data_IF_919930246919
#
_entry.id   IF_919930246919
#
_cell.length_a   1.000
_cell.length_b   1.000
_cell.length_c   1.000
_cell.angle_alpha   90.00
_cell.angle_beta   90.00
_cell.angle_gamma   90.00
#
_symmetry.space_group_name_H-M   'P 1'
#
loop_
_entity.id
_entity.type
_entity.pdbx_description
1 polymer ?
#
# COMPACT_ATOMS: atom_id res chain seq x y z
N UNK A 1 1.67 -11.35 18.63
CA UNK A 1 0.35 -10.03 19.50
C UNK A 1 -0.02 -10.69 20.57
N UNK A 2 -0.32 -12.69 20.87
CA UNK A 2 -0.87 -12.54 22.31
C UNK A 2 -0.10 -12.49 23.46
N UNK A 3 1.57 -12.77 22.52
CA UNK A 3 2.65 -12.52 24.01
C UNK A 3 2.92 -11.22 24.54
N UNK A 4 2.85 -10.73 23.51
CA UNK A 4 3.16 -9.25 24.11
C UNK A 4 1.42 -8.66 24.86
N UNK A 5 0.69 -8.86 24.12
CA UNK A 5 -0.75 -8.65 25.10
C UNK A 5 -0.55 -9.49 26.45
N UNK A 6 -0.09 -10.24 26.82
CA UNK A 6 0.12 -11.12 28.14
C UNK A 6 1.06 -10.36 28.82
N UNK A 7 2.15 -10.24 28.44
CA UNK A 7 3.57 -9.44 29.05
C UNK A 7 3.22 -8.11 29.54
N UNK A 8 2.40 -7.22 29.01
CA UNK A 8 1.76 -5.95 29.02
C UNK A 8 0.65 -6.11 29.51
N UNK A 9 -0.11 -6.59 30.02
CA UNK A 9 -1.63 -6.72 30.21
C UNK A 9 -2.68 -5.97 29.01
N UNK A 10 -2.01 -6.39 28.21
CA UNK A 10 -3.48 -5.36 26.96
C UNK A 10 -4.51 -6.63 27.01
N UNK A 11 -5.95 -5.66 26.76
CA UNK A 11 -6.95 -6.63 26.71
C UNK A 11 -6.94 -7.46 25.78
N UNK A 12 -6.77 -8.18 25.04
CA UNK A 12 -6.55 -8.74 24.01
C UNK A 12 -7.42 -8.93 23.27
N UNK A 13 -8.48 -8.48 23.26
CA UNK A 13 -9.31 -8.21 22.31
C UNK A 13 -9.95 -7.79 20.83
N UNK A 14 -10.24 -7.88 20.14
CA UNK A 14 -10.25 -7.17 18.89
C UNK A 14 -10.71 -6.31 19.04
N UNK A 15 -11.56 -5.52 19.81
CA UNK A 15 -11.86 -4.14 20.21
C UNK A 15 -10.76 -3.44 20.30
N UNK A 16 -10.06 -4.04 20.86
CA UNK A 16 -8.55 -3.30 21.83
C UNK A 16 -7.67 -2.99 20.71
N UNK A 17 -7.31 -3.72 19.59
CA UNK A 17 -6.33 -3.90 18.57
C UNK A 17 -6.24 -2.92 17.58
N UNK A 18 -5.65 -1.87 17.07
CA UNK A 18 -5.84 -1.30 16.08
C UNK A 18 -4.11 -1.11 15.25
N UNK A 19 -4.76 -0.53 14.52
CA UNK A 19 -3.51 -0.26 13.39
C UNK A 19 -3.31 1.00 12.86
N UNK A 20 -1.60 1.16 12.66
CA UNK A 20 -1.72 2.62 11.54
C UNK A 20 -0.12 2.32 10.93
N UNK A 21 -0.17 3.63 10.25
CA UNK A 21 1.07 3.45 9.63
C UNK A 21 1.30 4.71 8.28
N UNK A 22 2.45 4.90 7.80
CA UNK A 22 2.61 5.20 7.18
C UNK A 22 3.32 4.97 5.45
N UNK A 23 3.05 4.80 4.65
CA UNK A 23 3.62 4.41 3.40
C UNK A 23 3.28 3.22 3.28
N UNK A 24 4.61 2.01 3.27
CA UNK A 24 4.52 0.49 3.02
C UNK A 24 3.92 0.32 4.86
N UNK A 25 4.06 1.12 5.69
CA UNK A 25 3.26 1.14 6.90
C UNK A 25 1.73 1.16 7.01
N UNK A 26 1.63 2.00 6.30
CA UNK A 26 0.16 2.34 5.52
C UNK A 26 -1.23 1.19 4.93
N UNK A 27 -0.20 0.49 4.01
CA UNK A 27 -0.48 -0.85 3.26
C UNK A 27 -0.60 -1.63 4.14
N UNK A 28 0.70 -1.78 4.35
CA UNK A 28 0.06 -3.12 5.79
C UNK A 28 -1.17 -2.95 6.94
N UNK A 29 -0.95 -1.25 7.22
CA UNK A 29 -2.40 -1.00 8.35
C UNK A 29 -3.11 -1.46 7.46
N UNK A 30 -3.60 -1.04 6.27
CA UNK A 30 -5.04 -1.63 5.57
C UNK A 30 -5.13 -3.03 5.27
N UNK A 31 -4.23 -3.64 4.62
CA UNK A 31 -4.08 -5.03 4.13
C UNK A 31 -4.40 -5.63 5.46
N UNK A 32 -3.87 -5.87 6.88
CA UNK A 32 -4.46 -6.43 8.25
C UNK A 32 -6.03 -6.47 7.63
N UNK A 33 -6.40 -4.59 8.43
CA UNK A 33 -7.62 -4.50 8.72
C UNK A 33 -8.48 -5.39 7.99
N UNK A 34 -8.36 -5.60 6.22
CA UNK A 34 -8.98 -6.30 5.22
C UNK A 34 -8.84 -7.80 5.12
N UNK A 35 -7.86 -8.45 5.96
CA UNK A 35 -7.57 -9.35 5.88
C UNK A 35 -8.03 -10.02 6.72
N UNK A 36 -7.71 -9.47 7.95
CA UNK A 36 -8.23 -10.03 9.67
C UNK A 36 -9.44 -9.08 10.14
N UNK A 37 -10.51 -8.47 9.54
CA UNK A 37 -11.37 -7.67 9.78
C UNK A 37 -12.17 -7.94 11.18
N UNK A 38 -12.11 -9.47 11.82
CA UNK A 38 -12.70 -9.65 12.57
C UNK A 38 -10.99 -9.76 14.15
N UNK A 39 -10.22 -9.49 13.64
CA UNK A 39 -9.27 -9.45 14.64
C UNK A 39 -8.66 -7.81 14.95
N UNK A 40 -9.19 -7.54 14.56
CA UNK A 40 -8.41 -5.56 14.43
C UNK A 40 -10.22 -4.67 14.32
N UNK A 41 -10.18 -3.87 15.31
CA UNK A 41 -10.85 -2.98 15.99
C UNK A 41 -10.77 -1.66 14.37
N UNK A 42 -9.52 -1.11 14.43
CA UNK A 42 -9.50 -0.11 13.21
C UNK A 42 -8.13 0.07 12.39
N UNK A 43 -8.28 0.68 11.32
CA UNK A 43 -6.58 1.08 11.05
C UNK A 43 -6.99 2.76 10.27
N UNK A 44 -5.65 3.18 10.96
CA UNK A 44 -5.43 4.30 10.58
C UNK A 44 -4.47 5.02 9.46
N UNK A 45 -4.61 4.83 8.00
CA UNK A 45 -3.79 4.55 7.00
C UNK A 45 -3.30 5.87 6.13
N UNK A 46 -1.88 6.12 6.38
CA UNK A 46 -1.36 7.40 6.32
C UNK A 46 -0.22 7.06 4.82
N UNK A 47 -0.97 7.93 3.75
CA UNK A 47 -0.31 7.99 2.49
C UNK A 47 -0.37 6.28 2.06
N UNK A 48 -0.99 5.41 2.27
CA UNK A 48 -0.40 3.58 1.73
C UNK A 48 0.06 3.75 0.37
N UNK A 49 1.33 3.32 0.69
CA UNK A 49 1.52 1.99 -0.95
C UNK A 49 0.77 1.73 -1.49
N UNK A 50 0.82 1.59 -3.17
CA UNK A 50 -0.37 0.90 -3.85
C UNK A 50 -1.82 0.54 -3.71
N UNK A 51 -2.53 0.67 -2.82
CA UNK A 51 -4.06 -0.05 -2.91
C UNK A 51 -4.45 -0.58 -4.28
N UNK A 52 -4.05 -0.07 -5.26
CA UNK A 52 -4.51 -0.40 -6.84
C UNK A 52 -3.30 -0.68 -7.06
N UNK A 53 -2.85 -2.32 -8.13
CA UNK A 53 -1.67 -2.23 -8.99
C UNK A 53 -2.23 -1.87 -10.31
N UNK A 54 -2.98 -1.26 -10.87
CA UNK A 54 -3.15 -0.30 -12.11
C UNK A 54 -2.62 0.82 -12.35
N UNK A 55 -2.07 1.35 -10.83
CA UNK A 55 -1.86 2.54 -10.68
C UNK A 55 -0.52 2.38 -9.66
N UNK A 56 0.43 1.51 -9.88
CA UNK A 56 1.83 1.22 -9.08
C UNK A 56 2.92 2.21 -9.11
N UNK A 57 2.55 3.28 -8.77
CA UNK A 57 3.92 4.53 -8.88
C UNK A 57 3.95 4.63 -10.45
N UNK A 58 2.79 5.23 -11.02
CA UNK A 58 2.69 5.09 -12.40
C UNK A 58 2.92 3.85 -13.29
N UNK A 59 2.89 2.69 -12.98
CA UNK A 59 2.92 1.07 -13.42
C UNK A 59 1.87 0.78 -13.51
N UNK A 60 0.81 0.34 -14.93
CA UNK A 60 -0.20 -0.58 -14.60
C UNK A 60 0.39 -1.69 -14.95
N UNK A 61 0.83 -2.93 -14.17
CA UNK A 61 1.57 -4.12 -13.61
C UNK A 61 0.60 -5.01 -14.85
N UNK A 62 -0.77 -4.83 -14.96
CA UNK A 62 -1.69 -5.62 -15.71
C UNK A 62 -1.43 -5.15 -17.30
N UNK A 63 -1.05 -3.95 -17.18
CA UNK A 63 -1.42 -3.52 -18.98
C UNK A 63 -0.38 -3.17 -19.20
N UNK A 64 1.06 -2.66 -18.96
CA UNK A 64 2.08 -2.03 -19.23
C UNK A 64 2.53 -2.92 -19.68
N UNK A 65 3.48 -2.71 -20.88
CA UNK A 65 4.93 -3.36 -21.24
C UNK A 65 5.93 -3.49 -20.13
N UNK A 66 6.08 -2.17 -20.09
CA UNK A 66 7.54 -2.13 -19.53
C UNK A 66 7.30 -0.97 -17.64
N UNK A 67 7.90 -0.74 -17.51
CA UNK A 67 7.78 -0.10 -16.03
C UNK A 67 8.93 1.24 -16.61
N UNK A 68 10.38 0.95 -17.56
CA UNK A 68 10.69 2.34 -17.46
C UNK A 68 10.09 2.99 -18.35
N UNK A 69 9.66 2.79 -19.45
CA UNK A 69 9.11 3.70 -20.13
C UNK A 69 7.49 3.72 -20.84
N UNK A 70 7.27 4.38 -21.32
CA UNK A 70 5.59 5.02 -21.69
C UNK A 70 5.62 4.39 -23.02
N UNK A 71 4.71 4.22 -23.92
CA UNK A 71 4.55 3.70 -25.52
C UNK A 71 5.41 4.70 -26.37
N UNK A 72 5.20 5.98 -26.24
CA UNK A 72 5.86 7.13 -26.74
C UNK A 72 7.51 7.11 -26.49
N UNK A 73 7.54 5.87 -25.73
CA UNK A 73 9.23 6.00 -25.50
C UNK A 73 9.90 7.08 -23.87
N UNK A 74 8.65 7.92 -23.48
CA UNK A 74 9.04 8.66 -22.73
C UNK A 74 9.58 8.18 -21.46
N UNK A 75 10.21 8.84 -20.74
CA UNK A 75 10.88 8.03 -19.05
C UNK A 75 9.68 7.68 -18.18
N UNK A 76 9.32 6.55 -17.32
CA UNK A 76 7.97 6.92 -16.59
C UNK A 76 8.77 7.43 -15.04
N UNK A 77 8.12 8.56 -14.48
CA UNK A 77 8.70 9.05 -13.09
C UNK A 77 8.00 7.90 -11.99
N UNK A 78 8.86 8.06 -10.79
CA UNK A 78 8.97 6.71 -10.11
C UNK A 78 8.62 8.02 -8.66
N UNK A 79 9.27 9.52 -8.36
CA UNK A 79 9.17 10.62 -7.50
C UNK A 79 8.79 11.76 -8.40
N UNK A 80 8.48 12.54 -7.31
CA UNK A 80 7.97 14.17 -8.17
C UNK A 80 8.45 14.95 -6.22
N UNK A 81 8.63 15.89 -6.64
CA UNK A 81 8.97 16.95 -5.91
C UNK A 81 7.31 17.23 -5.37
N UNK A 82 6.58 18.26 -4.28
CA UNK A 82 5.46 18.83 -3.78
C UNK A 82 5.05 19.97 -5.07
N UNK A 83 5.56 20.81 -6.08
CA UNK A 83 5.55 20.98 -6.74
C UNK A 83 4.81 20.57 -8.05
N UNK A 84 5.18 19.14 -8.31
CA UNK A 84 5.01 18.38 -9.00
C UNK A 84 5.62 17.78 -10.47
N UNK A 85 7.12 18.48 -10.29
CA UNK A 85 8.41 18.16 -11.01
C UNK A 85 8.71 16.92 -10.65
N UNK A 86 9.20 16.09 -11.73
CA UNK A 86 9.43 14.68 -11.49
C UNK A 86 11.14 14.66 -10.77
N UNK A 87 11.30 13.87 -10.45
CA UNK A 87 12.64 14.26 -9.79
C UNK A 87 13.70 12.64 -9.45
N UNK A 88 13.04 11.45 -9.94
CA UNK A 88 13.45 10.01 -9.81
C UNK A 88 12.35 9.83 -10.95
N UNK A 89 12.76 8.94 -11.44
CA UNK A 89 12.67 7.91 -12.40
C UNK A 89 12.79 6.43 -12.81
N UNK A 90 12.10 5.55 -12.92
CA UNK A 90 11.75 3.85 -12.61
C UNK A 90 13.25 3.32 -13.11
N UNK A 91 13.83 3.88 -14.23
CA UNK A 91 14.65 2.91 -14.80
C UNK A 91 15.98 3.49 -13.78
N UNK A 92 16.59 4.60 -13.95
CA UNK A 92 17.37 5.13 -12.75
C UNK A 92 17.31 4.61 -11.28
N UNK A 93 16.06 4.59 -10.22
CA UNK A 93 15.99 4.00 -9.40
C UNK A 93 16.36 2.47 -9.47
N UNK A 94 15.79 1.64 -10.30
CA UNK A 94 16.10 0.53 -10.28
C UNK A 94 17.49 -0.26 -10.93
N UNK A 95 18.30 0.77 -11.41
CA UNK A 95 19.21 0.59 -11.61
C UNK A 95 20.33 0.39 -10.27
N UNK A 96 19.98 1.97 -9.19
CA UNK A 96 20.25 2.19 -8.03
C UNK A 96 20.42 0.38 -7.38
N UNK A 97 18.89 0.13 -6.84
CA UNK A 97 18.80 -0.91 -6.16
C UNK A 97 19.53 -2.20 -6.92
N UNK A 98 20.09 -2.56 -7.82
CA UNK A 98 20.15 -3.28 -8.76
C UNK A 98 22.06 -3.44 -7.79
N UNK A 99 22.36 -2.38 -7.64
CA UNK A 99 23.84 -2.06 -7.29
C UNK A 99 24.10 -2.29 -6.04
N UNK A 100 22.68 -2.42 -5.00
CA UNK A 100 22.59 -2.76 -3.44
C UNK A 100 22.27 -4.49 -3.72
N UNK A 101 22.05 -4.66 -4.64
CA UNK A 101 21.35 -6.19 -4.40
C UNK A 101 22.66 -7.03 -4.53
N UNK A 102 23.28 -8.01 -3.49
CA UNK A 102 24.06 -9.00 -3.83
C UNK A 102 24.40 -10.23 -5.23
N UNK A 103 23.28 -9.98 -5.78
CA UNK A 103 23.61 -11.08 -6.95
C UNK A 103 22.92 -9.89 -7.98
N UNK A 104 23.54 -8.05 -8.13
CA UNK A 104 22.55 -7.25 -9.15
C UNK A 104 21.60 -7.57 -9.38
N UNK A 105 20.77 -7.73 -8.28
CA UNK A 105 19.08 -7.36 -9.07
C UNK A 105 18.50 -6.65 -8.00
N UNK A 106 17.35 -6.12 -7.96
CA UNK A 106 16.52 -5.28 -7.11
C UNK A 106 15.98 -6.53 -6.24
N UNK A 107 15.70 -7.22 -6.64
CA UNK A 107 14.74 -8.52 -5.77
C UNK A 107 15.67 -8.53 -4.81
N UNK A 108 16.96 -8.44 -4.34
CA UNK A 108 18.17 -8.51 -3.06
C UNK A 108 18.36 -7.27 -2.74
N UNK A 109 18.09 -6.44 -3.26
CA UNK A 109 18.68 -5.36 -2.87
C UNK A 109 18.28 -4.27 -1.37
N UNK A 110 17.05 -5.11 -0.61
CA UNK A 110 16.58 -4.91 0.42
C UNK A 110 15.57 -3.63 0.29
N UNK A 111 15.57 -2.95 -0.56
CA UNK A 111 14.78 -1.42 -1.15
C UNK A 111 13.59 -1.72 -1.19
N UNK A 112 13.18 -0.50 -2.01
CA UNK A 112 11.57 -0.72 -1.75
C UNK A 112 10.92 -1.50 -2.90
N UNK A 113 11.28 -1.65 -4.29
CA UNK A 113 10.95 -2.83 -5.18
C UNK A 113 11.83 -4.21 -4.66
N UNK A 114 12.70 -4.52 -4.45
CA UNK A 114 13.07 -5.96 -3.08
C UNK A 114 12.37 -6.01 -2.23
N UNK A 115 11.31 -5.18 -1.38
CA UNK A 115 10.89 -5.56 -0.68
C UNK A 115 9.25 -5.99 -1.42
N UNK A 116 8.74 -5.01 -2.31
CA UNK A 116 7.10 -5.26 -2.73
C UNK A 116 7.45 -6.55 -3.11
N UNK A 117 8.41 -7.03 -3.66
CA UNK A 117 8.76 -8.60 -4.64
C UNK A 117 8.98 -9.56 -3.48
N UNK A 118 9.78 -9.38 -2.18
CA UNK A 118 9.62 -10.27 -1.35
C UNK A 118 8.22 -10.56 -0.55
N UNK A 119 7.28 -9.26 -0.80
CA UNK A 119 5.89 -9.74 -0.21
C UNK A 119 5.12 -10.03 -1.35
N UNK A 120 4.85 -9.65 -2.63
CA UNK A 120 3.94 -10.23 -3.30
C UNK A 120 4.29 -10.49 -4.64
N UNK A 121 5.47 -11.40 -4.62
CA UNK A 121 6.19 -12.13 -5.85
C UNK A 121 5.91 -13.81 -5.61
N UNK A 122 6.16 -14.30 -6.22
CA UNK A 122 5.25 -15.80 -5.82
C UNK A 122 7.44 -16.15 -5.29
N UNK A 123 7.60 -17.48 -4.71
CA UNK A 123 9.30 -17.89 -4.55
C UNK A 123 9.36 -18.72 -6.08
N UNK A 124 10.67 -18.30 -6.52
CA UNK A 124 11.11 -19.34 -7.64
C UNK A 124 12.11 -20.02 -7.30
N UNK A 125 12.45 -20.96 -7.74
CA UNK A 125 13.28 -22.29 -7.79
C UNK A 125 14.24 -22.24 -7.25
N UNK A 126 15.31 -20.66 -7.29
CA UNK A 126 16.40 -20.78 -6.45
C UNK A 126 16.13 -19.97 -4.60
N UNK A 127 14.64 -20.19 -4.41
CA UNK A 127 14.40 -20.28 -3.34
C UNK A 127 13.88 -18.15 -2.83
N UNK A 128 14.49 -17.29 -3.90
CA UNK A 128 14.03 -15.97 -4.13
C UNK A 128 12.90 -15.70 -4.49
N UNK A 129 12.55 -14.36 -4.54
CA UNK A 129 11.64 -13.81 -4.94
C UNK A 129 11.36 -14.05 -6.58
N UNK A 130 10.17 -14.54 -7.41
CA UNK A 130 10.17 -14.11 -8.91
C UNK A 130 10.38 -12.41 -9.46
N UNK A 131 11.08 -11.70 -10.15
CA UNK A 131 11.17 -10.15 -10.29
C UNK A 131 10.00 -10.33 -10.84
N UNK A 132 8.79 -9.30 -10.69
CA UNK A 132 7.86 -8.38 -11.45
C UNK A 132 8.15 -8.20 -12.47
N UNK A 133 9.55 -7.66 -12.99
CA UNK A 133 9.83 -7.21 -14.40
C UNK A 133 11.33 -7.20 -14.38
N UNK A 134 12.10 -7.61 -15.84
CA UNK A 134 13.34 -7.58 -16.26
C UNK A 134 14.26 -6.38 -15.44
N UNK A 135 15.51 -6.95 -14.51
CA UNK A 135 15.99 -5.40 -13.88
C UNK A 135 16.69 -4.79 -14.82
N UNK A 136 17.01 -5.26 -16.36
CA UNK A 136 17.83 -4.29 -17.32
C UNK A 136 16.79 -3.87 -18.12
N UNK A 137 15.97 -4.35 -18.72
CA UNK A 137 14.73 -3.86 -19.86
C UNK A 137 13.96 -3.33 -19.47
N UNK A 138 12.98 -3.55 -17.93
CA UNK A 138 11.88 -3.52 -17.41
C UNK A 138 10.69 -4.17 -18.16
N UNK A 139 11.20 -4.86 -18.60
CA UNK A 139 9.65 -5.78 -19.26
C UNK A 139 8.86 -6.50 -18.30
N UNK A 140 7.63 -6.34 -18.42
CA UNK A 140 7.02 -6.92 -17.32
C UNK A 140 6.68 -7.95 -17.24
N UNK A 141 6.90 -9.06 -16.48
CA UNK A 141 6.34 -10.49 -16.42
C UNK A 141 4.61 -10.50 -16.16
N UNK A 142 4.14 -10.85 -16.71
CA UNK A 142 2.79 -11.11 -16.51
C UNK A 142 2.13 -12.27 -16.17
N UNK A 143 2.99 -13.28 -15.48
CA UNK A 143 2.79 -14.19 -14.98
C UNK A 143 2.91 -13.74 -13.62
N UNK A 144 3.80 -13.28 -12.90
CA UNK A 144 4.09 -12.67 -11.49
C UNK A 144 3.09 -11.50 -11.33
N UNK A 145 3.09 -10.82 -12.31
CA UNK A 145 1.86 -9.35 -11.89
C UNK A 145 0.61 -10.46 -11.42
N UNK A 146 -0.12 -11.38 -12.89
CA UNK A 146 -0.84 -12.07 -11.97
C UNK A 146 -1.18 -12.72 -10.94
N UNK A 147 0.15 -12.95 -10.47
CA UNK A 147 0.33 -13.69 -8.96
C UNK A 147 0.07 -12.21 -7.98
N UNK A 148 0.29 -11.23 -8.60
CA UNK A 148 0.49 -9.68 -7.13
C UNK A 148 -1.01 -9.59 -6.88
N UNK A 149 -2.17 -9.98 -8.14
CA UNK A 149 -3.36 -8.91 -7.79
C UNK A 149 -4.05 -9.79 -6.84
N UNK A 150 -3.82 -10.95 -5.89
CA UNK A 150 -4.16 -11.13 -4.57
C UNK A 150 -3.94 -10.23 -3.62
N UNK A 151 -2.73 -9.47 -3.79
CA UNK A 151 -2.22 -8.42 -2.71
C UNK A 151 -2.84 -6.97 -3.17
N UNK A 152 -3.33 -6.89 -4.83
CA UNK A 152 -4.33 -5.66 -4.88
C UNK A 152 -5.45 -5.46 -3.98
N UNK A 153 -5.27 -4.11 -2.99
CA UNK A 153 -6.32 -4.07 -2.14
C UNK A 153 -7.63 -3.65 -2.42
N UNK A 154 -7.65 -2.75 -3.69
CA UNK A 154 -8.98 -2.76 -4.56
C UNK A 154 -9.61 -3.69 -4.99
N UNK A 155 -8.79 -4.82 -5.73
CA UNK A 155 -9.36 -5.71 -5.94
C UNK A 155 -9.91 -7.04 -5.22
N UNK A 156 -9.18 -7.06 -3.91
CA UNK A 156 -9.29 -7.92 -2.82
C UNK A 156 -10.88 -7.15 -2.30
N UNK A 157 -11.01 -6.36 -1.74
CA UNK A 157 -12.23 -5.67 -1.41
C UNK A 157 -13.18 -5.77 -2.34
N UNK A 158 -13.34 -5.86 -3.73
CA UNK A 158 -13.96 -6.04 -4.39
C UNK A 158 -14.68 -7.47 -4.36
N UNK A 159 -13.70 -8.38 -4.68
CA UNK A 159 -14.24 -9.44 -5.17
C UNK A 159 -14.52 -10.34 -3.64
N UNK A 160 -14.40 -9.52 -2.37
CA UNK A 160 -14.91 -10.42 -1.44
C UNK A 160 -16.24 -9.32 -0.38
N UNK A 161 -16.45 -8.26 -1.38
CA UNK A 161 -17.45 -7.27 -0.43
C UNK A 161 -18.58 -7.53 0.29
N UNK A 162 -19.02 -8.52 -0.67
CA UNK A 162 -20.36 -9.24 0.29
C UNK A 162 -20.35 -9.80 1.68
N UNK A 163 -18.94 -10.06 1.92
CA UNK A 163 -18.58 -10.48 3.54
C UNK A 163 -17.62 -9.72 4.30
N UNK A 164 -17.09 -8.91 3.30
CA UNK A 164 -16.18 -7.54 4.37
C UNK A 164 -16.84 -6.81 4.72
N UNK A 165 -17.93 -6.35 3.73
CA UNK A 165 -18.69 -5.12 4.26
C UNK A 165 -19.42 -4.55 5.53
N UNK A 166 -19.72 -5.82 5.74
CA UNK A 166 -20.21 -5.58 7.40
C UNK A 166 -19.26 -5.01 8.81
N UNK A 167 -18.41 -6.15 8.46
CA UNK A 167 -16.89 -6.54 9.17
C UNK A 167 -16.34 -5.48 9.30
N UNK A 168 -16.08 -4.28 8.37
CA UNK A 168 -15.33 -2.84 8.28
C UNK A 168 -16.13 -1.57 8.26
N UNK A 169 -17.44 -1.76 8.54
CA UNK A 169 -17.68 -0.66 8.59
C UNK A 169 -17.35 0.56 9.91
N UNK A 170 -17.15 1.49 9.42
CA UNK A 170 -16.20 2.87 10.22
C UNK A 170 -14.62 2.28 10.86
N UNK A 171 -14.13 0.89 10.59
CA UNK A 171 -12.88 0.89 11.12
C UNK A 171 -11.49 1.18 10.03
N UNK A 172 -11.79 1.88 8.99
CA UNK A 172 -11.38 2.34 8.07
C UNK A 172 -11.06 3.62 7.64
N UNK A 173 -10.31 4.07 8.27
CA UNK A 173 -9.72 5.64 7.73
C UNK A 173 -8.47 5.89 7.06
N UNK A 174 -8.18 6.48 5.94
CA UNK A 174 -7.43 6.92 5.02
C UNK A 174 -7.07 8.41 5.16
N UNK A 175 -5.84 8.76 5.33
CA UNK A 175 -5.14 10.33 4.58
C UNK A 175 -4.69 10.10 3.67
N UNK A 176 -3.89 11.03 2.62
CA UNK A 176 -3.36 10.99 1.49
C UNK A 176 -3.45 12.89 1.14
N UNK A 177 -2.17 12.99 0.64
CA UNK A 177 -1.42 14.18 0.30
C UNK A 177 -2.13 14.02 -1.32
N UNK A 178 -2.67 15.44 -2.07
CA UNK A 178 -2.60 14.97 -3.28
C UNK A 178 -1.79 15.35 -4.21
N UNK A 179 -0.24 15.81 -3.72
CA UNK A 179 1.11 15.89 -3.88
C UNK A 179 2.28 15.01 -3.71
N UNK A 180 1.21 13.77 -3.22
CA UNK A 180 2.14 12.62 -2.70
C UNK A 180 3.50 12.46 -4.00
N UNK A 181 4.50 12.22 -3.08
CA UNK A 181 5.25 12.17 -3.74
C UNK A 181 5.96 10.74 -4.33
N UNK A 182 6.09 10.02 -4.17
CA UNK A 182 5.55 8.70 -4.94
C UNK A 182 4.41 7.97 -6.22
N UNK A 183 3.31 9.18 -6.43
CA UNK A 183 2.44 9.33 -7.55
C UNK A 183 1.16 8.27 -6.67
N UNK A 184 1.23 7.37 -5.32
CA UNK A 184 0.26 7.20 -4.52
C UNK A 184 -1.12 7.45 -4.59
N UNK A 185 -1.21 8.77 -4.69
CA UNK A 185 -2.55 9.50 -4.76
C UNK A 185 -3.57 8.94 -6.08
N UNK A 186 -2.80 8.49 -7.10
CA UNK A 186 -3.75 7.75 -7.87
C UNK A 186 -4.58 6.31 -7.87
N UNK A 187 -3.93 5.52 -6.97
CA UNK A 187 -3.99 4.59 -6.45
C UNK A 187 -5.13 4.56 -5.33
N UNK A 188 -5.41 5.69 -4.61
CA UNK A 188 -5.61 5.77 -3.54
C UNK A 188 -7.11 6.56 -4.14
N UNK A 189 -7.15 7.33 -5.40
CA UNK A 189 -8.41 7.86 -6.24
C UNK A 189 -8.94 6.70 -6.22
N UNK A 190 -8.41 5.68 -7.14
CA UNK A 190 -9.25 4.42 -8.05
C UNK A 190 -9.81 3.95 -6.83
N UNK A 191 -8.94 3.37 -5.66
CA UNK A 191 -9.91 2.85 -4.20
C UNK A 191 -10.73 3.62 -4.11
N UNK A 192 -10.47 4.69 -3.31
CA UNK A 192 -11.62 5.61 -3.07
C UNK A 192 -13.44 5.91 -4.21
N UNK A 193 -12.93 5.79 -5.63
CA UNK A 193 -14.43 5.62 -6.41
C UNK A 193 -14.63 4.53 -6.27
N UNK A 194 -14.01 3.73 -6.06
CA UNK A 194 -14.74 2.08 -5.34
C UNK A 194 -15.26 1.99 -4.31
N UNK A 195 -14.06 2.75 -3.15
CA UNK A 195 -15.27 2.75 -1.62
C UNK A 195 -16.34 3.39 -1.34
N UNK A 196 -16.40 4.53 -1.75
CA UNK A 196 -17.31 5.88 -1.70
C UNK A 196 -18.62 5.66 -2.73
N UNK A 197 -18.68 4.50 -3.15
CA UNK A 197 -19.82 4.45 -3.51
C UNK A 197 -20.99 3.77 -2.61
N UNK A 198 -20.03 3.26 -1.54
CA UNK A 198 -20.40 1.93 -0.55
C UNK A 198 -20.39 2.51 0.81
N UNK A 199 -19.44 3.55 1.28
CA UNK A 199 -19.73 3.73 2.51
C UNK A 199 -18.64 2.83 3.39
N UNK A 200 -17.59 2.30 2.89
CA UNK A 200 -16.94 1.46 3.65
C UNK A 200 -15.66 1.68 4.68
N UNK A 201 -15.10 2.82 3.60
CA UNK A 201 -14.21 3.50 4.57
C UNK A 201 -14.30 5.26 4.55
N UNK A 202 -13.46 5.89 5.79
CA UNK A 202 -13.35 7.40 5.27
C UNK A 202 -12.24 7.30 4.88
N UNK A 203 -12.17 8.05 3.72
CA UNK A 203 -10.70 8.79 3.22
C UNK A 203 -10.86 10.36 2.79
N UNK A 204 -9.82 10.94 3.54
CA UNK A 204 -8.85 11.97 3.25
C UNK A 204 -7.99 12.09 2.23
N UNK A 205 -8.28 13.10 1.22
CA UNK A 205 -7.65 13.82 0.34
C UNK A 205 -7.09 15.25 0.72
N UNK A 206 -5.68 15.32 1.30
CA UNK A 206 -5.75 16.77 1.74
C UNK A 206 -4.47 17.89 0.44
N UNK A 207 -5.15 18.88 0.17
CA UNK A 207 -4.48 19.82 -1.01
C UNK A 207 -3.32 20.25 -0.54
N UNK A 208 -2.37 19.52 -1.73
CA UNK A 208 -1.25 20.89 -1.45
C UNK A 208 0.26 19.81 -0.34
N UNK A 209 -0.28 18.38 0.05
CA UNK A 209 0.08 17.76 1.16
C UNK A 209 1.13 16.97 0.30
N UNK A 210 2.34 16.83 0.55
CA UNK A 210 2.97 15.40 0.12
C UNK A 210 2.71 14.06 0.86
N UNK A 211 3.75 13.14 0.45
CA UNK A 211 3.70 11.88 1.25
C UNK A 211 3.77 11.44 3.09
N UNK A 212 2.86 11.44 3.84
CA UNK A 212 2.78 11.25 5.03
C UNK A 212 2.79 12.68 5.81
N UNK A 213 2.98 13.62 5.09
CA UNK A 213 3.09 15.02 5.66
C UNK A 213 1.85 15.45 6.79
N UNK A 214 0.71 14.78 6.69
CA UNK A 214 -0.05 15.09 7.78
C UNK A 214 0.36 13.86 9.13
N UNK A 215 1.10 12.63 8.92
CA UNK A 215 1.35 11.87 10.00
C UNK A 215 1.32 12.19 11.56
N UNK A 216 0.66 11.63 12.42
CA UNK A 216 0.75 12.40 13.86
C UNK A 216 -0.16 11.02 14.62
N UNK A 217 1.17 10.64 15.70
CA UNK A 217 0.98 9.55 16.30
C UNK A 217 -0.56 10.07 17.30
N UNK A 218 -0.02 11.15 18.07
CA UNK A 218 -1.13 11.97 18.82
C UNK A 218 -2.85 11.95 18.04
N UNK A 219 -3.00 12.34 16.60
CA UNK A 219 -4.18 12.28 16.01
C UNK A 219 -4.76 10.69 16.00
N UNK A 220 -3.64 9.90 15.38
CA UNK A 220 -3.73 8.76 15.51
C UNK A 220 -4.97 8.27 17.09
N UNK A 221 -3.93 8.24 18.18
CA UNK A 221 -4.88 8.25 19.48
C UNK A 221 -5.41 8.47 19.47
N UNK A 222 -6.07 9.74 19.31
CA UNK A 222 -6.93 10.41 19.61
C UNK A 222 -8.35 9.99 19.14
N UNK A 223 -8.34 9.57 17.45
CA UNK A 223 -9.44 9.05 16.61
C UNK A 223 -9.19 7.40 17.38
N UNK A 224 -8.49 6.76 17.94
CA UNK A 224 -8.86 5.39 18.38
C UNK A 224 -9.47 5.44 19.70
N UNK A 225 -9.05 6.41 20.78
CA UNK A 225 -9.91 7.14 21.50
C UNK A 225 -11.43 7.13 21.06
N UNK A 226 -11.67 8.27 19.97
CA UNK A 226 -12.83 8.17 20.00
C UNK A 226 -13.57 7.06 19.43
N UNK A 227 -13.17 5.91 18.47
CA UNK A 227 -13.55 4.97 17.95
C UNK A 227 -14.20 3.98 19.43
N UNK A 228 -12.96 3.86 20.16
CA UNK A 228 -13.30 3.21 21.74
C UNK A 228 -14.78 3.48 21.67
N UNK A 229 -15.14 5.04 22.27
CA UNK A 229 -15.91 5.25 23.13
C UNK A 229 -17.04 5.45 22.29
N UNK A 230 -17.16 5.47 21.16
CA UNK A 230 -18.59 5.60 20.17
C UNK A 230 -18.83 3.38 19.91
N UNK A 231 -18.24 2.90 19.87
CA UNK A 231 -17.92 1.02 20.51
C UNK A 231 -18.94 0.95 21.69
N UNK A 232 -18.38 1.65 22.61
CA UNK A 232 -19.42 1.17 24.00
C UNK A 232 -20.91 1.86 24.26
N UNK A 233 -20.82 2.72 23.42
CA UNK A 233 -22.50 3.31 23.18
C UNK A 233 -23.14 2.87 22.83
N UNK A 234 -23.08 2.01 22.10
CA UNK A 234 -23.98 0.56 21.29
C UNK A 234 -24.15 -0.91 21.82
#
# INVERSE_FOLDING_TARGET
IPYIEKKFRATGTSGSRFLDGCSTGGWVSLALQLYYPDFFNGCFSYSPDPVDFENFQNINIYKDKNTFYNEDGSPKPLARNISGEPVIFQKEFIQFENTLGWNNSYVTSGGQFGAFNAVFSPRGGDGLPMPLFDPQTGEIDKDVASHWKKYDLKNYLSDNRETLAPKIQGKIWIWMGDRDDYYLDKALRSFDEMVNSKHDATIIVEPGKGHCSAYSDKKVLLQIQERIENNTSK
#
